data_IF_852159403668
#
_entry.id   IF_852159403668
#
_cell.length_a   1.000
_cell.length_b   1.000
_cell.length_c   1.000
_cell.angle_alpha   90.00
_cell.angle_beta   90.00
_cell.angle_gamma   90.00
#
_symmetry.space_group_name_H-M   'P 1'
#
loop_
_entity.id
_entity.type
_entity.pdbx_description
1 polymer ?
#
# COMPACT_ATOMS: atom_id res chain seq x y z
N UNK A 1 -14.35 -19.49 7.91
CA UNK A 1 -13.50 -18.55 8.23
C UNK A 1 -12.45 -18.49 7.96
N UNK A 2 -11.55 -19.71 8.57
CA UNK A 2 -9.60 -19.92 8.25
C UNK A 2 -9.75 -19.52 6.57
N UNK A 3 -9.67 -19.86 6.37
CA UNK A 3 -9.68 -19.39 4.68
C UNK A 3 -9.23 -18.20 4.18
N UNK A 4 -10.03 -17.83 4.33
CA UNK A 4 -10.52 -16.26 4.18
C UNK A 4 -8.91 -15.55 5.26
N UNK A 5 -8.86 -15.98 6.28
CA UNK A 5 -7.98 -15.29 7.43
C UNK A 5 -6.47 -15.46 6.53
N UNK A 6 -6.26 -16.82 6.16
CA UNK A 6 -5.17 -17.08 5.57
C UNK A 6 -4.68 -16.36 4.31
N UNK A 7 -5.82 -15.94 3.34
CA UNK A 7 -5.95 -14.99 2.22
C UNK A 7 -5.42 -13.78 2.72
N UNK A 8 -5.92 -13.14 3.83
CA UNK A 8 -5.61 -11.86 4.27
C UNK A 8 -4.44 -11.96 4.57
N UNK A 9 -4.05 -12.89 5.52
CA UNK A 9 -2.23 -13.10 5.86
C UNK A 9 -1.62 -12.88 4.77
N UNK A 10 -1.76 -13.69 3.96
CA UNK A 10 -0.84 -13.93 2.77
C UNK A 10 -0.77 -12.24 1.92
N UNK A 11 -2.12 -11.59 1.86
CA UNK A 11 -2.67 -10.70 1.25
C UNK A 11 -1.47 -9.37 1.82
N UNK A 12 -1.61 -9.69 3.20
CA UNK A 12 -0.57 -8.61 3.68
C UNK A 12 0.76 -8.85 3.97
N UNK A 13 1.24 -10.17 4.02
CA UNK A 13 2.68 -10.04 3.88
C UNK A 13 2.98 -10.14 2.11
N UNK A 14 2.37 -9.89 1.57
CA UNK A 14 2.50 -9.57 0.05
C UNK A 14 2.73 -8.16 -0.05
N UNK A 15 2.19 -7.76 1.25
CA UNK A 15 1.62 -5.88 0.98
C UNK A 15 3.61 -5.24 1.72
N UNK A 16 3.93 -6.24 2.90
CA UNK A 16 5.10 -5.77 3.17
C UNK A 16 6.17 -5.85 2.33
N UNK A 17 6.35 -7.05 1.59
CA UNK A 17 7.28 -7.11 0.55
C UNK A 17 7.13 -6.37 -0.29
N UNK A 18 5.76 -5.82 -0.78
CA UNK A 18 5.61 -4.49 -1.78
C UNK A 18 6.55 -3.39 -1.47
N UNK A 19 5.61 -3.28 -0.33
CA UNK A 19 6.61 -2.15 0.61
C UNK A 19 7.72 -1.94 0.73
N UNK A 20 8.36 -2.90 1.51
CA UNK A 20 9.90 -2.93 1.64
C UNK A 20 10.43 -2.65 0.02
N UNK A 21 10.21 -3.41 -0.71
CA UNK A 21 10.91 -3.53 -2.25
C UNK A 21 10.79 -1.79 -2.72
N UNK A 22 10.00 -1.01 -2.28
CA UNK A 22 9.34 0.44 -2.79
C UNK A 22 10.42 1.18 -1.92
N UNK A 23 10.06 0.94 -0.76
CA UNK A 23 11.08 2.00 0.66
C UNK A 23 13.09 1.54 0.13
N UNK A 24 13.17 0.54 -0.54
CA UNK A 24 14.66 0.01 -0.47
C UNK A 24 14.80 0.65 -2.05
N UNK A 25 13.87 0.73 -3.05
CA UNK A 25 14.61 1.18 -4.43
C UNK A 25 14.31 2.57 -3.94
N UNK A 26 13.70 3.03 -3.11
CA UNK A 26 13.84 5.15 -3.32
C UNK A 26 14.60 5.13 -2.46
N UNK A 27 15.30 4.75 -1.35
CA UNK A 27 16.73 4.90 -0.94
C UNK A 27 18.10 4.38 -1.98
N UNK A 28 17.81 3.81 -2.42
CA UNK A 28 18.82 3.07 -3.39
C UNK A 28 19.17 3.56 -4.50
N UNK A 29 17.79 4.42 -4.86
CA UNK A 29 18.09 5.35 -6.31
C UNK A 29 17.64 4.33 -7.48
N UNK A 30 17.03 2.75 -6.80
CA UNK A 30 17.72 2.66 -8.96
C UNK A 30 15.98 2.71 -9.72
N UNK A 31 16.34 2.23 -10.74
CA UNK A 31 15.43 2.13 -11.66
C UNK A 31 14.25 0.98 -11.39
N UNK A 32 13.05 1.56 -10.98
CA UNK A 32 11.62 0.43 -10.44
C UNK A 32 11.91 -0.33 -11.73
N UNK A 33 11.59 -1.62 -11.57
CA UNK A 33 10.90 -2.95 -12.49
C UNK A 33 9.89 -2.31 -13.02
N UNK A 34 9.22 -1.33 -13.42
CA UNK A 34 8.14 -0.55 -14.39
C UNK A 34 8.53 -0.03 -15.67
N UNK A 35 7.56 0.41 -16.82
CA UNK A 35 7.67 1.34 -17.19
C UNK A 35 8.44 2.44 -16.74
N UNK A 36 9.48 3.20 -17.51
CA UNK A 36 10.10 4.56 -17.24
C UNK A 36 9.97 5.73 -18.48
N UNK A 37 8.45 5.30 -19.04
CA UNK A 37 7.84 6.22 -19.60
C UNK A 37 6.72 6.28 -20.51
N UNK A 38 5.97 7.42 -20.42
CA UNK A 38 4.52 7.80 -20.71
C UNK A 38 3.41 7.79 -19.22
N UNK A 39 2.35 7.60 -19.28
CA UNK A 39 1.02 7.66 -17.99
C UNK A 39 1.81 6.61 -17.11
N UNK A 40 2.44 5.77 -17.35
CA UNK A 40 3.44 4.34 -16.49
C UNK A 40 4.49 4.72 -15.87
N UNK A 41 5.05 5.85 -15.00
CA UNK A 41 6.49 5.71 -14.58
C UNK A 41 6.37 5.77 -13.23
N UNK A 42 7.07 4.98 -12.51
CA UNK A 42 6.95 4.75 -10.82
C UNK A 42 8.64 5.52 -10.44
N UNK A 43 9.49 5.86 -11.69
CA UNK A 43 10.52 6.74 -11.11
C UNK A 43 9.83 8.01 -10.55
N UNK A 44 9.02 8.69 -11.85
CA UNK A 44 8.31 10.00 -11.23
C UNK A 44 7.28 9.81 -10.58
N UNK A 45 6.68 9.09 -9.74
CA UNK A 45 6.66 9.08 -8.71
C UNK A 45 6.85 9.01 -7.42
N UNK A 46 8.30 7.78 -7.39
CA UNK A 46 9.41 7.67 -6.78
C UNK A 46 10.30 8.76 -6.09
N UNK A 47 10.57 9.78 -6.74
CA UNK A 47 11.58 10.77 -7.40
C UNK A 47 10.68 11.91 -6.51
N UNK A 48 9.11 12.08 -6.96
CA UNK A 48 8.11 13.12 -6.58
C UNK A 48 8.23 13.83 -5.24
N UNK A 49 8.26 15.39 -4.80
CA UNK A 49 8.05 15.32 -3.32
C UNK A 49 7.06 14.60 -2.67
N UNK A 50 6.10 13.78 -3.26
CA UNK A 50 4.89 12.84 -2.54
C UNK A 50 5.33 11.90 -2.41
N UNK A 51 6.65 11.05 -3.13
CA UNK A 51 7.22 9.87 -2.06
C UNK A 51 7.33 10.20 -0.78
N UNK A 52 8.11 11.05 -0.06
CA UNK A 52 7.77 11.52 1.08
C UNK A 52 6.50 12.05 2.24
N UNK A 53 5.92 11.56 3.63
CA UNK A 53 5.07 11.96 4.06
C UNK A 53 5.40 13.76 4.21
N UNK A 54 4.25 15.05 3.87
CA UNK A 54 4.73 15.99 3.52
C UNK A 54 5.54 16.39 4.80
N UNK A 55 6.62 16.57 4.20
CA UNK A 55 8.14 17.55 5.21
C UNK A 55 8.44 16.49 6.14
N UNK A 56 8.75 15.76 5.79
CA UNK A 56 9.32 14.11 6.68
C UNK A 56 10.03 13.84 5.32
N UNK A 57 11.30 13.03 5.87
CA UNK A 57 12.65 12.06 5.27
C UNK A 57 11.99 10.42 5.14
N UNK A 58 10.88 10.21 5.90
CA UNK A 58 10.32 8.90 5.56
C UNK A 58 9.08 8.53 4.09
N UNK A 59 9.41 7.59 3.58
CA UNK A 59 8.93 7.52 2.31
C UNK A 59 7.46 6.96 2.64
N UNK A 60 6.59 7.30 1.90
CA UNK A 60 4.86 6.72 1.98
C UNK A 60 5.12 5.49 2.16
N UNK A 61 6.23 5.01 1.45
CA UNK A 61 6.14 2.96 1.84
C UNK A 61 6.36 2.25 2.89
N UNK A 62 6.88 2.97 3.70
CA UNK A 62 7.40 2.40 5.00
C UNK A 62 6.11 2.33 6.04
N UNK A 63 5.21 4.31 5.96
CA UNK A 63 4.04 3.59 6.08
C UNK A 63 3.39 2.48 5.80
N UNK A 64 3.25 2.00 4.19
CA UNK A 64 2.48 1.02 3.74
C UNK A 64 2.61 -0.76 4.72
N UNK A 65 4.19 -0.45 5.28
CA UNK A 65 4.74 -1.38 5.71
C UNK A 65 4.35 -1.61 7.09
N UNK A 66 4.19 -0.60 8.13
CA UNK A 66 3.26 -0.40 9.34
C UNK A 66 2.08 -0.71 8.97
N UNK A 67 1.30 -0.35 7.88
CA UNK A 67 0.14 -0.66 7.88
C UNK A 67 -0.24 -2.07 7.59
N UNK A 68 0.45 -3.18 6.95
CA UNK A 68 0.28 -4.53 6.32
C UNK A 68 0.98 -5.04 7.64
N UNK A 69 1.82 -4.67 8.29
CA UNK A 69 2.30 -5.64 9.73
C UNK A 69 1.26 -5.57 10.55
N UNK A 70 0.87 -4.32 10.67
CA UNK A 70 -0.85 -4.10 11.92
C UNK A 70 -2.02 -5.30 11.42
N UNK A 71 -1.92 -4.93 9.82
CA UNK A 71 -3.17 -5.93 9.29
C UNK A 71 -3.12 -7.41 9.62
N UNK A 72 -1.61 -7.78 9.49
CA UNK A 72 -1.42 -9.57 9.46
C UNK A 72 -1.68 -9.81 10.72
N UNK A 73 -1.23 -9.02 12.04
CA UNK A 73 -1.39 -9.35 13.45
C UNK A 73 -2.98 -9.06 13.71
N UNK A 74 -3.53 -8.14 13.34
CA UNK A 74 -5.27 -7.84 13.24
C UNK A 74 -6.18 -9.39 12.92
N UNK A 75 -5.36 -9.74 11.65
CA UNK A 75 -5.95 -10.84 11.34
C UNK A 75 -5.66 -12.07 11.63
N UNK A 76 -4.58 -12.49 12.53
CA UNK A 76 -3.95 -13.63 13.66
C UNK A 76 -5.10 -13.87 14.97
N UNK A 77 -5.72 -12.13 15.18
CA UNK A 77 -6.93 -12.84 16.25
C UNK A 77 -7.85 -11.48 15.49
N UNK A 78 -8.62 -12.00 14.74
CA UNK A 78 -9.64 -10.66 14.07
C UNK A 78 -10.69 -10.45 15.29
N UNK A 79 -11.13 -9.43 15.48
CA UNK A 79 -12.09 -8.62 16.09
C UNK A 79 -12.83 -7.55 15.14
N UNK A 80 -13.65 -7.78 14.84
CA UNK A 80 -14.87 -7.51 13.59
C UNK A 80 -14.75 -5.81 13.49
N UNK A 81 -14.90 -5.33 14.90
CA UNK A 81 -15.26 -3.66 15.28
C UNK A 81 -13.20 -3.04 14.64
N UNK A 82 -12.51 -3.77 14.59
CA UNK A 82 -11.14 -3.42 14.79
C UNK A 82 -10.88 -3.67 13.21
N UNK A 83 -11.26 -4.88 13.06
CA UNK A 83 -10.82 -4.76 11.02
C UNK A 83 -11.69 -3.98 10.12
N UNK A 84 -12.86 -3.31 10.45
CA UNK A 84 -13.15 -2.52 9.97
C UNK A 84 -12.67 -1.17 10.07
N UNK A 85 -12.50 -0.41 11.57
CA UNK A 85 -11.60 0.20 11.85
C UNK A 85 -10.43 0.63 10.60
N UNK A 86 -9.75 -0.38 11.16
CA UNK A 86 -8.54 -0.91 10.43
C UNK A 86 -8.66 -0.42 8.79
N UNK A 87 -9.43 -0.99 8.42
CA UNK A 87 -9.55 -1.25 7.00
C UNK A 87 -10.31 -0.11 6.13
N UNK A 88 -11.70 0.99 7.17
CA UNK A 88 -11.52 2.18 6.96
C UNK A 88 -10.75 3.12 6.46
N UNK A 89 -9.24 3.14 7.42
CA UNK A 89 -8.31 4.09 7.24
C UNK A 89 -7.66 3.74 6.04
N UNK A 90 -6.78 2.40 5.94
CA UNK A 90 -6.54 2.03 4.76
C UNK A 90 -6.76 2.12 3.41
N UNK A 91 -8.31 2.00 3.29
CA UNK A 91 -9.19 2.47 2.10
C UNK A 91 -9.21 4.17 1.76
N UNK A 92 -8.91 4.54 3.31
CA UNK A 92 -8.56 6.31 2.79
C UNK A 92 -7.28 6.83 2.56
N UNK A 93 -6.35 6.29 3.13
CA UNK A 93 -4.80 6.38 2.28
C UNK A 93 -4.53 6.06 1.24
N UNK A 94 -5.56 4.47 0.63
CA UNK A 94 -5.45 4.63 -0.69
C UNK A 94 -6.08 6.01 -1.72
N UNK A 95 -7.08 5.97 -1.28
CA UNK A 95 -7.62 7.27 -2.46
C UNK A 95 -7.06 8.55 -2.04
N UNK A 96 -6.15 8.65 -0.89
CA UNK A 96 -5.38 9.95 -0.80
C UNK A 96 -4.55 9.57 -1.49
N UNK A 97 -3.56 8.53 -1.82
CA UNK A 97 -2.02 8.57 -2.57
C UNK A 97 -2.57 8.27 -4.24
N UNK A 98 -3.95 7.80 -4.76
CA UNK A 98 -4.24 7.63 -5.99
C UNK A 98 -4.33 9.31 -6.11
N UNK A 99 -5.13 9.98 -5.16
CA UNK A 99 -5.31 11.58 -5.68
C UNK A 99 -4.24 12.09 -5.84
N UNK A 100 -3.25 11.99 -5.25
CA UNK A 100 -1.68 12.52 -5.37
C UNK A 100 -1.11 11.64 -6.75
N UNK A 101 -1.32 10.76 -6.87
CA UNK A 101 -0.68 10.19 -8.03
C UNK A 101 -1.29 11.09 -9.73
N UNK A 102 -2.58 11.32 -9.19
CA UNK A 102 -2.82 11.28 -10.58
C UNK A 102 -2.85 12.60 -10.80
N UNK A 103 -3.59 13.01 -10.05
CA UNK A 103 -3.63 14.83 -10.17
C UNK A 103 -2.83 15.49 -9.36
N UNK A 104 -1.32 15.59 -8.63
CA UNK A 104 -0.05 15.99 -8.18
C UNK A 104 0.80 15.99 -9.24
N UNK A 105 1.11 14.38 -9.67
CA UNK A 105 2.20 13.77 -10.31
C UNK A 105 2.08 13.56 -11.60
N UNK A 106 0.75 13.44 -11.94
CA UNK A 106 0.37 12.88 -13.46
C UNK A 106 0.92 11.55 -13.90
N UNK A 107 1.44 11.14 -13.20
CA UNK A 107 2.07 9.82 -13.04
C UNK A 107 1.06 8.46 -12.62
N UNK A 108 1.30 7.55 -12.99
CA UNK A 108 0.64 6.02 -12.25
C UNK A 108 1.79 4.69 -11.96
N UNK A 109 2.08 5.20 -10.61
CA UNK A 109 3.02 3.53 -10.38
C UNK A 109 2.60 2.08 -10.24
N UNK A 110 2.79 1.00 -10.96
CA UNK A 110 2.35 0.12 -10.96
C UNK A 110 2.01 -1.07 -9.73
N UNK A 111 3.57 -0.87 -8.98
CA UNK A 111 4.01 -1.02 -7.77
C UNK A 111 2.69 -0.68 -6.60
N UNK A 112 2.84 0.80 -6.76
CA UNK A 112 1.80 1.76 -5.75
C UNK A 112 0.35 0.95 -6.23
N UNK A 113 0.01 1.03 -7.18
CA UNK A 113 -1.30 0.54 -7.40
C UNK A 113 -1.51 -1.43 -6.98
N UNK A 114 -0.27 -2.13 -7.09
CA UNK A 114 -0.54 -3.47 -7.08
C UNK A 114 -0.48 -3.27 -4.89
N UNK A 115 0.07 -2.40 -4.11
CA UNK A 115 -0.36 -2.19 -2.89
C UNK A 115 -1.37 -2.02 -2.65
N UNK A 116 -2.20 -0.99 -3.54
CA UNK A 116 -3.56 -0.33 -3.48
C UNK A 116 -4.05 -1.64 -3.11
N UNK A 117 -4.13 -2.36 -4.28
CA UNK A 117 -5.16 -3.54 -4.75
C UNK A 117 -5.56 -4.45 -3.73
N UNK A 118 -3.90 -4.66 -2.60
CA UNK A 118 -3.79 -5.50 -1.79
C UNK A 118 -4.68 -4.91 -0.51
N UNK A 119 -4.38 -3.62 -0.02
CA UNK A 119 -5.37 -3.00 0.77
C UNK A 119 -6.26 -2.69 0.21
N UNK A 120 -7.35 -2.59 -0.69
CA UNK A 120 -8.17 -2.84 -1.40
C UNK A 120 -9.08 -4.63 -1.03
N UNK A 121 -8.44 -5.32 -1.15
CA UNK A 121 -8.81 -7.05 -1.30
C UNK A 121 -8.76 -7.30 0.55
N UNK A 122 -8.03 -6.76 1.64
CA UNK A 122 -8.04 -7.08 3.21
C UNK A 122 -9.38 -6.09 3.64
N UNK A 123 -9.75 -4.74 2.68
CA UNK A 123 -10.94 -4.09 3.16
C UNK A 123 -12.44 -4.82 2.76
N UNK A 124 -12.22 -5.46 1.36
CA UNK A 124 -13.29 -6.34 1.26
C UNK A 124 -13.58 -7.55 1.97
N UNK A 125 -12.19 -8.35 2.42
CA UNK A 125 -12.49 -9.66 2.90
C UNK A 125 -12.78 -9.37 4.52
N UNK A 126 -12.61 -8.12 5.12
CA UNK A 126 -12.92 -7.63 6.20
C UNK A 126 -14.35 -7.16 6.31
N UNK A 127 -14.87 -6.55 5.62
CA UNK A 127 -16.15 -5.84 5.02
C UNK A 127 -17.11 -7.27 4.87
N UNK A 128 -16.78 -8.38 3.64
CA UNK A 128 -17.60 -9.72 3.81
C UNK A 128 -17.43 -10.81 4.95
N UNK A 129 -16.87 -10.61 6.28
CA UNK A 129 -16.94 -11.32 7.25
C UNK A 129 -18.08 -10.63 7.98
N UNK A 130 -19.12 -11.70 7.52
CA UNK A 130 -20.46 -11.36 8.28
C UNK A 130 -20.44 -12.47 9.42
#
# INVERSE_FOLDING_TARGET
MPRLQVVAILAGVAGIAVSIYLTVVHFAGFVPACPVSGPINCEAVLSSPSAVIAGTSIPTSAAGIVWFAISVVLWARPRRSLLLGWSLLGLLTVVYLLFIEIVLVGAICLWCTAAHLLVVVLVLIAVGQR
#
